data_IF_899022083042
#
_entry.id   IF_899022083042
#
_cell.length_a   1.000
_cell.length_b   1.000
_cell.length_c   1.000
_cell.angle_alpha   90.00
_cell.angle_beta   90.00
_cell.angle_gamma   90.00
#
_symmetry.space_group_name_H-M   'P 1'
#
loop_
_entity.id
_entity.type
_entity.pdbx_description
1 polymer ?
#
# COMPACT_ATOMS: atom_id res chain seq x y z
N UNK A 1 8.92 -9.51 -13.85
CA UNK A 1 7.75 -8.40 -13.86
C UNK A 1 7.09 -9.42 -12.91
N UNK A 2 7.29 -8.86 -11.47
CA UNK A 2 6.06 -9.54 -10.23
C UNK A 2 4.92 -8.72 -9.90
N UNK A 3 4.30 -8.39 -10.69
CA UNK A 3 2.98 -7.70 -11.06
C UNK A 3 1.61 -8.35 -10.82
N UNK A 4 2.57 -9.77 -9.90
CA UNK A 4 1.19 -10.69 -9.37
C UNK A 4 0.48 -10.57 -8.33
N UNK A 5 1.08 -9.55 -7.51
CA UNK A 5 0.78 -9.51 -5.61
C UNK A 5 0.17 -7.75 -5.72
N UNK A 6 -0.78 -7.46 -5.17
CA UNK A 6 -0.82 -5.86 -4.78
C UNK A 6 -0.13 -5.98 -3.17
N UNK A 7 0.48 -4.70 -3.08
CA UNK A 7 0.51 -4.60 -1.32
C UNK A 7 0.13 -3.43 -0.89
N UNK A 8 -0.41 -3.87 0.36
CA UNK A 8 -0.95 -2.27 1.63
C UNK A 8 -0.13 -2.06 2.38
N UNK A 9 1.11 -1.22 2.15
CA UNK A 9 1.84 -0.39 3.21
C UNK A 9 0.54 -0.03 4.26
N UNK A 10 0.56 -0.07 5.44
CA UNK A 10 -0.06 0.44 6.61
C UNK A 10 0.70 0.73 7.58
N UNK A 11 0.45 2.45 8.14
CA UNK A 11 1.67 3.06 8.61
C UNK A 11 0.94 4.48 9.03
N UNK A 12 1.56 4.88 10.42
CA UNK A 12 0.42 6.50 10.73
C UNK A 12 1.32 7.44 10.19
N UNK A 13 3.16 7.04 10.04
CA UNK A 13 3.28 8.15 9.34
C UNK A 13 3.28 8.44 7.67
N UNK A 14 2.83 9.34 7.42
CA UNK A 14 2.35 9.47 5.45
C UNK A 14 4.02 9.67 4.89
N UNK A 15 5.16 10.24 5.30
CA UNK A 15 6.42 10.23 4.82
C UNK A 15 6.81 9.13 4.57
N UNK A 16 6.81 8.21 5.31
CA UNK A 16 7.10 7.18 5.35
C UNK A 16 6.83 5.67 4.33
N UNK A 17 5.24 6.05 4.45
CA UNK A 17 3.77 5.65 3.03
C UNK A 17 4.64 5.50 1.32
N UNK A 18 4.66 6.69 1.74
CA UNK A 18 5.55 7.70 0.49
C UNK A 18 6.75 6.86 -0.20
N UNK A 19 7.88 7.14 1.21
CA UNK A 19 9.03 6.09 0.91
C UNK A 19 8.90 4.95 0.53
N UNK A 20 8.10 3.91 1.24
CA UNK A 20 8.02 2.45 0.87
C UNK A 20 6.95 2.34 -0.54
N UNK A 21 6.52 3.15 -0.64
CA UNK A 21 5.42 3.37 -2.45
C UNK A 21 6.39 3.24 -3.54
N UNK A 22 7.24 4.24 -2.97
CA UNK A 22 8.00 4.70 -4.14
C UNK A 22 9.44 3.29 -4.34
N UNK A 23 9.75 2.54 -3.65
CA UNK A 23 10.52 1.36 -3.54
C UNK A 23 9.89 0.46 -3.61
N UNK A 24 8.59 0.10 -3.36
CA UNK A 24 7.79 -1.24 -3.92
C UNK A 24 7.50 -0.80 -5.24
N UNK A 25 7.34 0.37 -6.02
CA UNK A 25 6.91 0.70 -7.12
C UNK A 25 7.99 0.38 -7.77
N UNK A 26 9.21 0.90 -7.52
CA UNK A 26 10.45 0.89 -8.44
C UNK A 26 10.77 -0.87 -8.59
N UNK A 27 10.57 -1.63 -7.39
CA UNK A 27 10.63 -2.88 -7.75
C UNK A 27 9.66 -4.00 -8.65
N UNK A 28 8.65 -2.76 -9.28
CA UNK A 28 7.84 -3.13 -10.10
C UNK A 28 6.29 -3.99 -9.50
N UNK A 29 6.22 -3.47 -8.22
CA UNK A 29 4.83 -4.03 -7.28
C UNK A 29 4.03 -3.05 -7.88
N UNK A 30 2.58 -3.73 -7.73
CA UNK A 30 1.25 -2.57 -7.36
C UNK A 30 1.16 -2.38 -5.90
N UNK A 31 1.31 -0.98 -5.45
CA UNK A 31 1.26 -0.59 -4.35
C UNK A 31 0.43 0.44 -3.84
N UNK A 32 -0.62 0.24 -2.85
CA UNK A 32 -1.32 0.88 -2.14
C UNK A 32 -1.03 1.52 -0.71
N UNK A 33 -1.33 2.33 -0.04
CA UNK A 33 -0.97 3.23 1.25
C UNK A 33 -2.53 3.10 1.92
N UNK A 34 -2.32 3.20 3.25
CA UNK A 34 -3.47 3.16 4.51
C UNK A 34 -2.63 3.91 5.38
N UNK A 35 -2.87 5.13 5.58
CA UNK A 35 -2.55 5.80 7.42
C UNK A 35 -2.96 5.11 8.70
N UNK A 36 -3.47 4.87 8.38
CA UNK A 36 -4.36 3.46 9.92
C UNK A 36 -4.85 2.17 9.46
N UNK A 37 -4.97 1.59 10.23
CA UNK A 37 -5.64 0.26 10.42
C UNK A 37 -7.12 0.28 10.08
N UNK A 38 -7.71 1.36 10.78
CA UNK A 38 -9.38 1.57 10.15
C UNK A 38 -9.40 1.79 8.55
N UNK A 39 -8.36 2.87 8.02
CA UNK A 39 -8.68 2.69 6.49
C UNK A 39 -7.82 1.58 5.82
N UNK A 40 -7.47 0.93 6.75
CA UNK A 40 -6.88 -0.43 5.72
C UNK A 40 -7.44 -1.79 5.48
N UNK A 41 -8.30 -1.79 6.69
CA UNK A 41 -9.88 -2.57 6.65
C UNK A 41 -11.00 -2.48 5.65
N UNK A 42 -10.98 -0.97 5.75
CA UNK A 42 -12.40 -0.56 4.96
C UNK A 42 -11.64 -0.69 3.08
N UNK A 43 -10.12 -0.71 2.42
CA UNK A 43 -9.80 -0.61 1.27
C UNK A 43 -9.99 -1.86 1.49
N UNK A 44 -9.41 -2.78 2.03
CA UNK A 44 -9.62 -4.40 1.82
C UNK A 44 -11.27 -5.07 2.33
N UNK A 45 -12.14 -4.51 2.91
CA UNK A 45 -13.33 -4.68 2.88
C UNK A 45 -14.37 -4.29 1.45
N UNK A 46 -13.73 -2.96 0.99
CA UNK A 46 -14.80 -2.19 0.14
C UNK A 46 -14.31 -3.13 -1.25
N UNK A 47 -13.17 -3.66 -1.38
CA UNK A 47 -12.44 -4.66 -2.61
C UNK A 47 -11.40 -3.44 -3.58
N UNK A 48 -11.07 -2.27 -2.81
CA UNK A 48 -10.36 -1.29 -3.76
C UNK A 48 -8.98 -1.51 -3.56
N UNK A 49 -8.54 -2.32 -2.31
CA UNK A 49 -7.13 -2.77 -2.15
C UNK A 49 -7.52 -3.65 -3.29
#
# INVERSE_FOLDING_TARGET
MNSQFKILVVDDEIEYQEVYKMILEDEGYIVDTASSGKKSIRKIGEGIF
#
